data_IF_854937419635
#
_entry.id   IF_854937419635
#
_cell.length_a   1.000
_cell.length_b   1.000
_cell.length_c   1.000
_cell.angle_alpha   90.00
_cell.angle_beta   90.00
_cell.angle_gamma   90.00
#
_symmetry.space_group_name_H-M   'P 1'
#
loop_
_entity.id
_entity.type
_entity.pdbx_description
1 polymer ?
#
# COMPACT_ATOMS: atom_id res chain seq x y z
N UNK A 1 -17.44 -2.58 38.78
CA UNK A 1 -18.25 -2.83 37.70
C UNK A 1 -17.81 -4.54 37.58
N UNK A 2 -18.77 -5.15 36.93
CA UNK A 2 -18.78 -6.82 36.63
C UNK A 2 -19.21 -7.27 35.33
N UNK A 3 -19.15 -8.18 35.06
CA UNK A 3 -19.28 -8.55 33.44
C UNK A 3 -20.57 -9.82 33.75
N UNK A 4 -21.56 -9.50 32.87
CA UNK A 4 -22.79 -10.71 33.24
C UNK A 4 -23.09 -11.52 32.17
N UNK A 5 -23.18 -12.59 32.18
CA UNK A 5 -23.48 -13.57 30.91
C UNK A 5 -25.10 -13.52 31.24
N UNK A 6 -25.73 -13.27 29.51
CA UNK A 6 -27.03 -13.25 29.54
C UNK A 6 -27.56 -14.37 28.61
N UNK A 7 -28.42 -14.81 28.70
CA UNK A 7 -28.92 -15.94 27.59
C UNK A 7 -29.99 -15.10 26.76
N UNK A 8 -29.79 -15.19 25.11
CA UNK A 8 -30.21 -14.26 24.51
C UNK A 8 -31.00 -15.36 23.81
N UNK A 9 -31.98 -15.16 23.11
CA UNK A 9 -33.32 -16.15 21.96
C UNK A 9 -33.25 -15.36 20.52
N UNK A 10 -32.90 -16.16 19.71
CA UNK A 10 -32.92 -15.70 18.27
C UNK A 10 -34.32 -16.13 18.01
N UNK A 11 -35.01 -14.59 17.89
CA UNK A 11 -36.37 -15.17 17.16
C UNK A 11 -37.22 -15.22 15.73
N UNK A 12 -35.58 -15.84 14.75
CA UNK A 12 -35.73 -16.28 13.92
C UNK A 12 -35.56 -18.12 14.04
N UNK A 13 -34.68 -18.78 14.63
CA UNK A 13 -34.14 -19.87 14.89
C UNK A 13 -34.65 -20.76 16.36
N UNK A 14 -35.59 -21.26 16.96
CA UNK A 14 -36.37 -21.62 18.11
C UNK A 14 -35.40 -22.21 18.97
N UNK A 15 -34.22 -22.83 18.47
CA UNK A 15 -33.86 -24.12 19.23
C UNK A 15 -32.21 -24.10 19.42
N UNK A 16 -31.77 -22.83 19.22
CA UNK A 16 -30.14 -22.68 19.79
C UNK A 16 -29.78 -21.64 21.43
N UNK A 17 -29.76 -21.69 22.24
CA UNK A 17 -29.74 -20.81 23.21
C UNK A 17 -27.89 -19.68 23.15
N UNK A 18 -27.82 -19.03 22.93
CA UNK A 18 -26.46 -18.36 22.58
C UNK A 18 -26.27 -17.34 24.02
N UNK A 19 -25.11 -17.37 24.18
CA UNK A 19 -24.89 -16.52 25.31
C UNK A 19 -24.21 -15.16 24.65
N UNK A 20 -24.99 -13.76 25.43
CA UNK A 20 -24.30 -12.59 25.92
C UNK A 20 -23.74 -12.22 26.64
N UNK A 21 -22.71 -11.48 26.86
CA UNK A 21 -21.50 -10.93 27.57
C UNK A 21 -22.19 -9.06 27.35
N UNK A 22 -22.84 -8.46 28.95
CA UNK A 22 -22.47 -7.44 29.07
C UNK A 22 -21.71 -7.00 30.28
N UNK A 23 -21.19 -5.26 29.86
CA UNK A 23 -20.29 -5.00 31.03
C UNK A 23 -21.35 -3.99 32.11
N UNK A 24 -21.71 -4.32 33.23
CA UNK A 24 -23.15 -4.05 34.05
C UNK A 24 -22.25 -2.84 35.21
N UNK A 25 -23.40 -1.95 35.88
CA UNK A 25 -22.91 -1.37 37.01
C UNK A 25 -23.33 -1.26 37.64
N UNK A 26 -23.49 -1.65 39.60
CA UNK A 26 -24.37 -1.61 40.25
C UNK A 26 -24.07 -0.69 41.11
N UNK A 27 -25.34 0.85 40.98
CA UNK A 27 -25.32 1.67 41.60
C UNK A 27 -26.47 1.99 42.78
N UNK A 28 -26.61 2.51 43.98
CA UNK A 28 -27.76 2.92 45.01
C UNK A 28 -28.72 3.50 44.76
N UNK A 29 -30.00 3.65 44.82
CA UNK A 29 -31.06 4.52 44.91
C UNK A 29 -31.57 4.74 45.81
N UNK A 30 -31.59 5.18 47.23
CA UNK A 30 -31.41 5.33 48.53
C UNK A 30 -31.22 3.76 49.15
N UNK A 31 -31.83 2.97 49.51
CA UNK A 31 -31.91 1.68 50.52
C UNK A 31 -31.94 0.58 49.10
N UNK A 32 -32.03 1.19 47.58
CA UNK A 32 -32.56 -0.33 46.98
C UNK A 32 -30.89 0.15 46.17
N UNK A 33 -30.44 -1.36 45.94
CA UNK A 33 -29.46 -1.93 44.94
C UNK A 33 -29.87 -2.20 43.26
N UNK A 34 -29.67 -1.03 42.55
CA UNK A 34 -30.07 -0.83 41.14
C UNK A 34 -28.61 -1.69 40.03
N UNK A 35 -29.17 -1.69 38.97
CA UNK A 35 -27.91 -1.79 38.00
C UNK A 35 -28.45 -1.42 36.54
N UNK A 36 -26.96 -1.08 35.66
CA UNK A 36 -27.31 -0.54 34.86
C UNK A 36 -26.19 -1.23 33.72
N UNK A 37 -27.07 -1.45 32.44
CA UNK A 37 -25.65 -2.00 31.65
C UNK A 37 -25.59 -0.96 30.64
N UNK A 38 -23.78 -1.40 30.67
CA UNK A 38 -22.38 0.33 30.33
C UNK A 38 -22.58 -0.77 29.00
N UNK A 39 -22.35 -1.56 28.97
CA UNK A 39 -21.49 -1.88 27.17
C UNK A 39 -22.29 -3.35 27.33
N UNK A 40 -22.86 -3.33 25.63
CA UNK A 40 -22.86 -4.84 25.25
C UNK A 40 -21.41 -5.50 24.95
N UNK A 41 -20.78 -6.38 25.25
CA UNK A 41 -19.82 -7.33 25.43
C UNK A 41 -20.09 -8.18 23.65
N UNK A 42 -21.12 -8.64 23.47
CA UNK A 42 -21.68 -9.51 22.49
C UNK A 42 -21.54 -10.94 22.58
N UNK A 43 -22.03 -11.56 21.50
CA UNK A 43 -21.64 -13.38 21.46
C UNK A 43 -20.28 -13.71 21.93
N UNK A 44 -19.38 -13.09 21.44
CA UNK A 44 -18.27 -13.02 20.30
C UNK A 44 -16.54 -13.01 21.75
N UNK A 45 -17.72 -12.26 22.47
CA UNK A 45 -16.64 -11.87 24.07
C UNK A 45 -16.07 -13.06 24.87
N UNK A 46 -14.69 -13.69 24.87
CA UNK A 46 -13.55 -14.63 24.76
C UNK A 46 -12.43 -14.73 25.68
N UNK A 47 -13.40 -14.16 27.02
CA UNK A 47 -11.91 -13.62 27.90
C UNK A 47 -12.41 -15.04 28.97
N UNK A 48 -11.59 -15.45 29.64
CA UNK A 48 -11.84 -16.09 30.52
C UNK A 48 -12.60 -16.02 31.46
N UNK A 49 -13.46 -17.02 32.64
CA UNK A 49 -14.63 -16.07 33.32
C UNK A 49 -14.00 -15.71 34.86
N UNK A 50 -12.34 -15.95 34.97
CA UNK A 50 -11.72 -16.02 36.06
C UNK A 50 -10.85 -14.71 35.45
N UNK A 51 -11.17 -14.10 34.63
CA UNK A 51 -10.42 -13.04 33.95
C UNK A 51 -11.47 -11.80 34.00
N UNK A 52 -12.65 -12.03 34.53
CA UNK A 52 -13.40 -10.69 33.87
C UNK A 52 -13.70 -10.03 35.51
N UNK A 53 -13.50 -10.66 36.60
CA UNK A 53 -13.09 -9.43 37.78
C UNK A 53 -12.20 -8.66 37.05
N UNK A 54 -11.02 -9.53 37.13
CA UNK A 54 -9.83 -7.97 36.48
C UNK A 54 -9.91 -7.41 35.69
N UNK A 55 -10.59 -7.78 34.59
CA UNK A 55 -11.41 -6.92 33.46
C UNK A 55 -11.53 -5.95 33.81
N UNK A 56 -12.61 -6.05 34.37
CA UNK A 56 -14.06 -5.00 35.07
C UNK A 56 -13.37 -4.12 36.30
N UNK A 57 -12.88 -4.45 36.85
CA UNK A 57 -11.82 -3.63 37.48
C UNK A 57 -10.85 -2.61 36.92
N UNK A 58 -9.83 -3.15 36.19
CA UNK A 58 -9.01 -2.70 35.26
C UNK A 58 -9.98 -1.73 34.70
N UNK A 59 -11.10 -1.51 33.71
CA UNK A 59 -11.88 -0.91 32.87
C UNK A 59 -12.44 0.07 34.08
N UNK A 60 -12.70 0.23 35.24
CA UNK A 60 -12.99 1.17 36.21
C UNK A 60 -12.10 1.91 36.68
N UNK A 61 -10.79 1.08 37.15
CA UNK A 61 -9.82 1.94 37.34
C UNK A 61 -9.12 2.74 36.31
N UNK A 62 -9.19 2.56 35.03
CA UNK A 62 -8.77 3.43 33.78
C UNK A 62 -10.01 4.47 33.84
N UNK A 63 -11.31 4.22 34.23
CA UNK A 63 -12.10 5.49 33.76
C UNK A 63 -11.74 6.73 35.02
N UNK A 64 -12.03 6.11 36.04
CA UNK A 64 -11.71 6.91 37.79
C UNK A 64 -9.93 7.02 37.55
N UNK A 65 -9.08 7.14 37.09
CA UNK A 65 -7.77 7.40 37.19
C UNK A 65 -6.71 7.08 37.96
N UNK A 66 -7.24 5.57 38.56
CA UNK A 66 -6.51 5.25 39.36
C UNK A 66 -5.21 4.27 38.81
N UNK A 67 -4.16 4.58 39.46
CA UNK A 67 -3.18 3.32 38.98
C UNK A 67 -3.11 2.00 39.38
N UNK A 68 -3.19 1.44 38.74
CA UNK A 68 -2.63 -0.69 39.00
C UNK A 68 -1.60 -0.76 39.61
N UNK A 69 -1.48 -1.27 41.28
CA UNK A 69 -0.73 -1.47 41.87
C UNK A 69 0.13 -2.64 41.08
N UNK A 70 -0.67 -3.38 40.14
CA UNK A 70 -0.10 -5.04 39.53
C UNK A 70 -0.13 -4.84 37.91
N UNK A 71 0.90 -5.41 37.51
CA UNK A 71 1.10 -5.22 35.93
C UNK A 71 -0.21 -6.18 35.54
N UNK A 72 -0.94 -5.96 34.56
CA UNK A 72 -2.19 -6.50 33.87
C UNK A 72 -0.92 -7.28 32.47
N UNK A 73 -2.09 -8.29 32.30
CA UNK A 73 -1.64 -9.05 31.02
C UNK A 73 -1.92 -8.36 29.54
N UNK A 74 -1.34 -7.95 28.90
CA UNK A 74 -1.42 -7.13 27.89
C UNK A 74 -2.55 -6.90 26.86
N UNK A 75 -2.86 -8.22 26.29
CA UNK A 75 -4.52 -8.69 25.93
C UNK A 75 -5.28 -8.03 26.72
N UNK A 76 -5.14 -8.05 27.93
CA UNK A 76 -6.29 -7.59 28.79
C UNK A 76 -6.43 -5.92 29.42
N UNK A 77 -5.16 -6.17 29.28
CA UNK A 77 -4.48 -4.56 29.59
C UNK A 77 -5.56 -3.80 28.35
N UNK A 78 -5.28 -4.06 26.42
CA UNK A 78 -5.44 -3.45 25.69
C UNK A 78 -7.48 -3.65 25.21
N UNK A 79 -7.76 -4.70 25.68
CA UNK A 79 -9.05 -4.86 25.89
C UNK A 79 -9.52 -3.92 26.99
N UNK A 80 -9.27 -3.74 28.44
CA UNK A 80 -9.70 -2.56 29.28
C UNK A 80 -9.80 -1.32 28.78
N UNK A 81 -8.37 -0.92 27.97
CA UNK A 81 -8.42 0.62 27.53
C UNK A 81 -9.57 0.60 26.02
N UNK A 82 -9.94 -0.53 25.53
CA UNK A 82 -10.89 -0.39 24.55
C UNK A 82 -12.07 -0.20 25.35
N UNK A 83 -13.05 -1.09 25.90
CA UNK A 83 -14.11 -0.75 26.98
C UNK A 83 -14.15 0.60 27.24
N UNK A 84 -12.85 1.24 28.49
CA UNK A 84 -12.59 2.13 28.79
C UNK A 84 -13.07 3.15 28.03
N UNK A 85 -12.32 3.66 27.00
CA UNK A 85 -12.88 4.38 26.00
C UNK A 85 -13.94 4.57 25.10
N UNK A 86 -14.98 3.30 25.28
CA UNK A 86 -15.98 3.22 24.55
C UNK A 86 -16.72 3.84 25.75
N UNK A 87 -16.55 3.56 26.99
CA UNK A 87 -17.14 4.67 28.34
C UNK A 87 -17.24 5.76 27.99
N UNK A 88 -16.12 6.50 27.81
CA UNK A 88 -15.72 7.68 27.47
C UNK A 88 -16.40 8.30 26.88
N UNK A 89 -16.24 8.02 25.58
CA UNK A 89 -16.97 8.76 24.03
C UNK A 89 -18.74 9.14 24.48
N UNK A 90 -18.98 7.68 24.64
CA UNK A 90 -20.82 7.58 25.15
C UNK A 90 -21.08 8.54 26.51
N UNK A 91 -19.95 8.64 27.06
CA UNK A 91 -20.22 9.52 28.43
C UNK A 91 -20.54 11.29 28.22
N UNK A 92 -19.21 11.16 27.22
CA UNK A 92 -18.90 12.94 27.12
C UNK A 92 -19.76 13.29 25.81
N UNK A 93 -20.70 12.34 25.02
CA UNK A 93 -22.28 12.63 24.32
C UNK A 93 -22.88 13.02 25.19
N UNK A 94 -23.11 12.59 26.25
CA UNK A 94 -24.26 12.74 27.35
C UNK A 94 -24.31 14.15 28.15
N UNK A 95 -22.90 14.59 28.27
CA UNK A 95 -22.64 15.56 29.19
C UNK A 95 -23.12 17.06 28.19
N UNK A 96 -23.15 16.76 26.62
CA UNK A 96 -23.59 17.98 25.87
C UNK A 96 -25.28 18.36 26.11
N UNK A 97 -25.70 17.82 26.98
CA UNK A 97 -27.46 18.15 27.61
C UNK A 97 -27.58 19.24 28.61
N UNK A 98 -26.25 19.57 29.56
CA UNK A 98 -26.45 20.45 30.26
C UNK A 98 -25.60 21.95 30.34
N UNK A 99 -26.87 22.54 29.22
CA UNK A 99 -26.74 24.23 29.23
C UNK A 99 -25.20 24.85 30.19
N UNK A 100 -24.43 24.94 29.67
CA UNK A 100 -23.53 25.65 30.55
C UNK A 100 -23.42 26.95 29.20
N UNK A 101 -23.93 28.43 29.65
CA UNK A 101 -23.49 29.45 28.66
C UNK A 101 -22.06 30.20 29.54
N UNK A 102 -21.30 29.66 29.18
CA UNK A 102 -19.73 29.89 30.10
C UNK A 102 -19.01 30.00 28.70
N UNK A 103 -18.51 31.03 28.24
CA UNK A 103 -17.70 31.15 26.52
C UNK A 103 -16.38 30.63 26.41
N UNK A 104 -16.18 30.10 28.16
CA UNK A 104 -14.60 29.67 28.12
C UNK A 104 -15.02 28.78 29.59
N UNK A 105 -13.97 27.36 29.53
CA UNK A 105 -13.70 27.00 30.88
C UNK A 105 -12.37 27.04 31.18
N UNK A 106 -11.87 26.88 32.12
CA UNK A 106 -10.55 26.90 32.71
C UNK A 106 -10.02 25.09 33.02
N UNK A 107 -9.24 25.13 32.08
CA UNK A 107 -8.40 23.73 32.10
C UNK A 107 -7.21 23.75 33.11
N UNK A 108 -7.06 22.85 34.12
CA UNK A 108 -5.64 22.29 34.69
C UNK A 108 -4.40 21.87 33.03
N UNK A 109 -3.45 22.83 32.60
CA UNK A 109 -3.02 21.87 31.79
C UNK A 109 -1.87 21.14 32.07
N UNK A 110 -1.69 21.22 33.39
CA UNK A 110 -0.85 19.90 34.23
C UNK A 110 -1.68 18.82 34.85
N UNK A 111 -3.03 18.78 34.35
CA UNK A 111 -4.16 17.48 34.86
C UNK A 111 -4.31 17.29 33.60
N UNK A 112 -3.97 17.36 32.31
CA UNK A 112 -3.96 16.86 31.11
C UNK A 112 -3.28 15.29 31.03
N UNK A 113 -3.89 14.29 30.75
CA UNK A 113 -3.54 12.73 30.41
C UNK A 113 -4.17 12.32 29.24
N UNK A 114 -3.02 11.76 28.66
CA UNK A 114 -3.57 11.21 26.87
C UNK A 114 -3.87 9.90 27.34
N UNK A 115 -5.06 9.77 26.82
CA UNK A 115 -5.64 8.34 27.00
C UNK A 115 -5.57 7.42 25.56
N UNK A 116 -5.12 6.53 25.20
CA UNK A 116 -4.30 5.80 23.57
C UNK A 116 -4.06 6.81 22.44
N UNK A 117 -3.09 7.69 22.89
CA UNK A 117 -2.59 8.04 21.81
C UNK A 117 -2.60 7.54 20.06
N UNK A 118 -3.12 8.64 19.19
CA UNK A 118 -2.65 7.83 17.91
C UNK A 118 -2.11 8.40 16.96
N UNK A 119 -1.14 8.32 16.66
CA UNK A 119 -0.64 9.27 14.82
C UNK A 119 -1.53 9.58 13.46
N UNK A 120 -1.68 10.40 12.96
CA UNK A 120 -3.04 10.80 12.22
C UNK A 120 -1.97 11.41 10.65
N UNK A 121 -0.73 11.87 10.87
CA UNK A 121 -0.10 13.00 10.06
C UNK A 121 -0.06 12.14 8.63
N UNK A 122 1.08 10.72 8.33
CA UNK A 122 1.29 10.34 7.40
C UNK A 122 0.06 9.80 7.21
N UNK A 123 -0.69 8.72 7.80
CA UNK A 123 -1.89 8.24 7.73
C UNK A 123 -2.77 9.25 6.90
N UNK A 124 -3.44 10.28 7.26
CA UNK A 124 -4.28 11.10 6.39
C UNK A 124 -3.52 11.45 4.97
N UNK A 125 -2.44 11.84 4.87
CA UNK A 125 -1.74 12.20 3.24
C UNK A 125 -2.31 10.63 2.60
N UNK A 126 -1.68 9.70 3.37
CA UNK A 126 -1.68 8.16 2.24
C UNK A 126 -3.29 8.11 2.11
N UNK A 127 -3.95 8.11 3.21
CA UNK A 127 -6.00 8.26 2.84
C UNK A 127 -5.98 9.03 1.69
N UNK A 128 -5.87 10.35 1.92
CA UNK A 128 -6.00 11.07 0.94
C UNK A 128 -5.51 10.83 -0.71
N UNK A 129 -4.33 10.45 -0.76
CA UNK A 129 -3.93 9.64 -1.67
C UNK A 129 -4.44 8.41 -2.41
N UNK A 130 -5.00 8.05 -1.52
CA UNK A 130 -5.68 6.31 -1.95
C UNK A 130 -8.01 6.54 -2.39
N UNK A 131 -7.61 7.81 -1.67
CA UNK A 131 -9.09 8.52 -2.53
C UNK A 131 -8.56 9.35 -3.87
N UNK A 132 -7.52 9.95 -4.23
CA UNK A 132 -7.56 10.54 -5.14
C UNK A 132 -6.97 9.11 -6.08
N UNK A 133 -6.64 8.59 -5.93
CA UNK A 133 -6.39 6.89 -6.75
C UNK A 133 -7.95 6.20 -6.79
N UNK A 134 -9.03 6.66 -5.99
CA UNK A 134 -10.65 6.08 -6.33
C UNK A 134 -9.76 4.25 -6.12
N UNK A 135 -9.13 4.01 -5.04
CA UNK A 135 -9.14 2.68 -4.87
C UNK A 135 -10.06 1.87 -4.20
N UNK A 136 -10.80 2.49 -3.61
CA UNK A 136 -11.71 2.29 -2.63
C UNK A 136 -13.03 1.65 -3.64
N UNK A 137 -13.65 2.49 -4.36
CA UNK A 137 -14.28 1.79 -5.26
C UNK A 137 -13.39 0.82 -6.66
N UNK A 138 -12.74 1.28 -6.60
CA UNK A 138 -12.12 -0.33 -7.50
C UNK A 138 -12.14 -1.45 -6.63
N UNK A 139 -11.62 -1.40 -5.78
CA UNK A 139 -11.83 -2.84 -4.75
C UNK A 139 -13.23 -3.06 -4.63
N UNK A 140 -14.13 -2.36 -4.90
CA UNK A 140 -15.37 -2.58 -4.58
C UNK A 140 -15.70 -3.46 -5.78
N UNK A 141 -15.35 -2.52 -7.03
CA UNK A 141 -15.93 -3.13 -8.43
C UNK A 141 -15.15 -4.37 -8.35
N UNK A 142 -13.86 -4.96 -8.04
CA UNK A 142 -13.51 -6.13 -7.64
C UNK A 142 -14.04 -7.19 -6.78
N UNK A 143 -15.08 -6.71 -6.32
CA UNK A 143 -15.40 -7.63 -5.20
C UNK A 143 -15.44 -7.63 -3.83
N UNK A 144 -14.35 -6.54 -3.17
CA UNK A 144 -14.14 -6.83 -1.82
C UNK A 144 -15.32 -6.46 -0.75
N UNK A 145 -15.34 -7.10 -0.03
CA UNK A 145 -16.24 -6.59 0.99
C UNK A 145 -15.74 -5.91 1.56
N UNK A 146 -16.84 -4.66 2.75
CA UNK A 146 -16.13 -3.62 3.71
C UNK A 146 -14.93 -4.24 4.52
N UNK A 147 -14.72 -5.22 5.03
CA UNK A 147 -13.82 -5.70 5.92
C UNK A 147 -12.62 -5.67 5.12
N UNK A 148 -12.96 -6.37 3.65
CA UNK A 148 -11.42 -6.48 2.59
C UNK A 148 -10.98 -5.05 2.47
N UNK A 149 -12.09 -4.42 1.84
CA UNK A 149 -11.47 -3.07 1.87
C UNK A 149 -10.64 -2.07 2.73
N UNK A 150 -11.43 -2.16 4.37
CA UNK A 150 -10.85 -1.27 5.22
C UNK A 150 -9.67 -2.47 5.72
N UNK A 151 -9.26 -3.70 5.73
CA UNK A 151 -8.13 -4.34 5.29
C UNK A 151 -6.90 -3.76 4.35
N UNK A 152 -7.58 -3.74 3.53
CA UNK A 152 -6.73 -2.83 1.88
C UNK A 152 -5.68 -1.69 2.36
N UNK A 153 -6.88 -1.18 3.00
CA UNK A 153 -6.76 0.36 2.93
C UNK A 153 -5.59 0.45 4.47
N UNK A 154 -6.13 -0.48 5.40
CA UNK A 154 -5.19 -0.34 6.59
C UNK A 154 -4.03 -1.19 6.29
N UNK A 155 -3.65 -2.04 5.67
CA UNK A 155 -2.22 -2.50 5.27
C UNK A 155 -1.47 -1.76 4.17
N UNK A 156 -1.86 -0.72 3.03
CA UNK A 156 -1.39 0.23 2.07
C UNK A 156 -0.59 1.12 3.52
N UNK A 157 -1.47 1.60 4.09
CA UNK A 157 -1.38 2.88 4.93
C UNK A 157 0.18 2.18 6.06
N UNK A 158 -0.17 1.54 6.58
CA UNK A 158 0.81 0.69 7.11
C UNK A 158 2.37 0.49 6.66
N UNK A 159 2.12 0.21 5.29
CA UNK A 159 2.84 -0.11 4.33
C UNK A 159 3.90 0.94 3.79
N UNK A 160 2.94 2.25 4.00
CA UNK A 160 3.76 3.35 3.64
C UNK A 160 3.91 3.95 4.65
N UNK A 161 3.39 4.47 5.59
CA UNK A 161 3.78 5.08 6.66
C UNK A 161 4.95 4.75 7.74
N UNK A 162 4.95 3.16 7.90
CA UNK A 162 5.99 2.33 8.58
C UNK A 162 6.12 1.23 8.18
N UNK A 163 6.97 1.20 7.03
CA UNK A 163 7.35 -0.50 6.39
C UNK A 163 7.70 -1.63 7.27
N UNK A 164 7.32 -2.88 7.42
CA UNK A 164 7.84 -3.55 8.58
C UNK A 164 6.59 -5.02 8.18
N UNK A 165 7.03 -6.63 8.79
CA UNK A 165 6.22 -7.79 8.38
C UNK A 165 4.96 -6.85 8.64
N UNK A 166 4.21 -8.30 7.99
CA UNK A 166 2.89 -8.30 8.43
C UNK A 166 2.20 -8.01 10.03
N UNK A 167 2.56 -8.58 10.90
CA UNK A 167 2.82 -8.98 12.38
C UNK A 167 2.89 -7.55 12.68
N UNK A 168 3.62 -6.41 12.32
CA UNK A 168 4.00 -5.07 12.56
C UNK A 168 2.79 -3.80 12.38
N UNK A 169 2.66 -4.56 10.57
CA UNK A 169 1.66 -3.69 10.28
C UNK A 169 0.61 -3.45 10.84
N UNK A 170 0.09 -4.62 11.52
CA UNK A 170 -1.53 -5.13 12.38
C UNK A 170 -1.46 -4.60 13.57
N UNK A 171 0.09 -4.53 14.35
CA UNK A 171 0.61 -4.05 15.27
C UNK A 171 -0.19 -2.71 15.43
N UNK A 172 0.55 -2.31 14.46
CA UNK A 172 1.11 -0.72 14.18
C UNK A 172 -0.20 -0.05 14.15
N UNK A 173 -1.16 -0.80 13.55
CA UNK A 173 -2.39 -0.17 13.28
C UNK A 173 -3.75 -0.29 14.42
N UNK A 174 -3.32 -1.39 15.08
CA UNK A 174 -4.43 -1.49 16.44
C UNK A 174 -3.75 -0.68 17.39
N UNK A 175 -2.65 -0.37 18.23
CA UNK A 175 -1.73 0.21 18.96
C UNK A 175 -1.27 1.41 18.88
N UNK A 176 -0.62 2.38 17.52
CA UNK A 176 -0.20 3.34 17.26
C UNK A 176 -0.86 4.45 16.62
N UNK A 177 -1.18 4.24 14.84
CA UNK A 177 -2.05 4.66 13.72
C UNK A 177 -3.44 5.05 14.43
N UNK A 178 -4.09 5.78 14.02
CA UNK A 178 -4.93 6.58 13.76
C UNK A 178 -5.35 6.38 12.93
N UNK A 179 -5.16 5.51 11.71
CA UNK A 179 -5.59 5.73 10.28
C UNK A 179 -7.27 5.02 10.13
N UNK A 180 -7.77 3.77 11.01
CA UNK A 180 -8.85 3.53 11.01
C UNK A 180 -10.09 5.00 11.24
N UNK A 181 -9.64 5.76 12.33
CA UNK A 181 -10.50 6.87 12.48
C UNK A 181 -10.89 7.89 11.32
N UNK A 182 -10.01 7.83 10.62
CA UNK A 182 -9.82 8.39 9.11
C UNK A 182 -11.63 8.35 8.75
N UNK A 183 -11.50 6.62 8.28
CA UNK A 183 -12.65 5.61 7.80
C UNK A 183 -13.91 5.19 8.47
N UNK A 184 -13.70 5.25 9.65
CA UNK A 184 -14.34 4.48 10.81
C UNK A 184 -14.19 3.34 10.97
N UNK A 185 -13.01 2.43 10.73
CA UNK A 185 -12.43 1.48 11.07
C UNK A 185 -11.96 0.53 12.37
N UNK A 186 -12.30 0.09 13.25
CA UNK A 186 -11.70 -0.57 14.39
C UNK A 186 -10.83 -1.76 14.13
N UNK A 187 -9.60 -1.73 14.12
CA UNK A 187 -8.72 -2.36 14.01
C UNK A 187 -8.64 -3.62 14.74
N UNK A 188 -9.09 -3.54 15.97
CA UNK A 188 -9.23 -4.55 17.12
C UNK A 188 -10.46 -5.81 16.99
N UNK A 189 -11.25 -5.23 16.12
CA UNK A 189 -12.89 -6.23 15.67
C UNK A 189 -12.14 -6.85 14.75
N UNK A 190 -11.04 -6.73 13.76
CA UNK A 190 -10.61 -7.22 12.43
C UNK A 190 -9.98 -8.72 13.04
N UNK A 191 -10.38 -9.49 12.32
CA UNK A 191 -9.20 -11.03 12.83
C UNK A 191 -7.98 -10.64 12.00
N UNK A 192 -7.00 -11.24 12.58
CA UNK A 192 -5.51 -11.36 12.50
C UNK A 192 -5.66 -11.75 10.89
N UNK A 193 -6.34 -13.19 10.32
CA UNK A 193 -6.88 -13.85 9.36
C UNK A 193 -7.12 -12.74 8.05
N UNK A 194 -8.48 -12.20 8.30
CA UNK A 194 -8.61 -10.98 7.62
C UNK A 194 -7.42 -10.05 6.93
N UNK A 195 -6.75 -10.13 7.68
CA UNK A 195 -5.59 -8.76 7.46
C UNK A 195 -4.54 -9.55 6.86
N UNK A 196 -3.96 -10.29 6.65
CA UNK A 196 -3.28 -11.26 6.28
C UNK A 196 -3.41 -11.79 4.92
N UNK A 197 -4.73 -12.03 4.70
CA UNK A 197 -4.98 -12.40 3.39
C UNK A 197 -5.52 -11.80 2.53
N UNK A 198 -5.60 -10.07 2.87
CA UNK A 198 -5.12 -8.54 1.87
C UNK A 198 -4.14 -9.28 0.83
N UNK A 199 -2.84 -9.35 1.17
CA UNK A 199 -1.76 -9.94 -0.10
C UNK A 199 -2.30 -10.24 -1.15
N UNK A 200 -2.66 -11.99 -0.61
CA UNK A 200 -3.44 -12.61 -1.84
C UNK A 200 -4.92 -12.11 -2.97
N UNK A 201 -5.16 -11.65 -2.18
CA UNK A 201 -6.62 -10.52 -2.32
C UNK A 201 -5.70 -9.58 -3.87
N UNK A 202 -4.33 -9.17 -3.21
CA UNK A 202 -4.19 -7.86 -4.44
C UNK A 202 -3.27 -9.11 -5.13
N UNK A 203 -3.27 -9.65 -4.98
CA UNK A 203 -1.94 -10.66 -5.93
C UNK A 203 -3.28 -11.60 -6.76
N UNK A 204 -4.43 -11.62 -6.49
CA UNK A 204 -5.17 -12.44 -7.80
C UNK A 204 -5.70 -11.21 -8.25
N UNK A 205 -5.81 -10.45 -7.96
CA UNK A 205 -6.60 -8.90 -8.94
C UNK A 205 -5.32 -7.96 -9.20
N UNK A 206 -4.15 -8.64 -9.38
CA UNK A 206 -2.72 -7.64 -9.77
C UNK A 206 -2.80 -6.60 -10.82
N UNK A 207 -3.25 -7.66 -11.80
CA UNK A 207 -3.72 -6.65 -13.44
C UNK A 207 -4.44 -5.54 -13.47
N UNK A 208 -5.66 -6.05 -12.67
CA UNK A 208 -6.55 -5.04 -12.90
C UNK A 208 -6.51 -3.47 -11.80
N UNK A 209 -5.77 -3.96 -10.98
CA UNK A 209 -5.24 -2.90 -10.11
C UNK A 209 -4.08 -2.20 -10.51
N UNK A 210 -2.94 -2.98 -11.29
CA UNK A 210 -2.33 -1.96 -11.71
C UNK A 210 -2.96 -1.59 -12.98
N UNK A 211 -3.49 -2.16 -13.49
CA UNK A 211 -4.42 -1.18 -15.05
C UNK A 211 -5.17 0.37 -14.59
N UNK A 212 -5.72 0.07 -13.30
CA UNK A 212 -6.32 0.99 -12.44
C UNK A 212 -5.14 2.09 -11.92
N UNK A 213 -4.64 1.68 -11.50
CA UNK A 213 -3.61 2.85 -10.83
C UNK A 213 -2.77 3.59 -12.04
N UNK A 214 -2.00 2.51 -13.37
CA UNK A 214 -1.74 3.46 -14.18
C UNK A 214 -2.91 4.30 -15.31
N UNK A 215 -3.90 4.21 -15.07
CA UNK A 215 -4.74 5.17 -15.87
C UNK A 215 -5.01 6.37 -14.58
N UNK A 216 -4.73 6.04 -13.88
CA UNK A 216 -5.44 7.03 -12.59
C UNK A 216 -4.25 7.90 -12.79
N UNK A 217 -3.14 7.47 -12.55
CA UNK A 217 -1.77 8.18 -12.67
C UNK A 217 -1.33 9.24 -13.90
N UNK A 218 -2.11 8.80 -15.12
CA UNK A 218 -1.83 9.08 -16.27
C UNK A 218 -3.21 10.35 -16.25
N UNK A 219 -4.37 10.45 -15.74
CA UNK A 219 -5.24 11.24 -15.84
C UNK A 219 -5.15 12.57 -14.57
N UNK A 220 -4.04 11.95 -13.71
CA UNK A 220 -4.40 13.04 -12.33
C UNK A 220 -2.54 13.80 -12.62
N UNK A 221 -1.71 13.09 -13.94
CA UNK A 221 -0.32 14.15 -13.80
C UNK A 221 -0.29 14.58 -15.07
N UNK A 222 -1.00 14.00 -16.16
CA UNK A 222 -1.32 14.34 -17.69
C UNK A 222 0.09 14.02 -18.23
N UNK A 223 0.59 12.59 -18.35
CA UNK A 223 2.02 12.95 -18.63
C UNK A 223 1.54 11.93 -20.07
N UNK A 224 2.52 12.16 -21.35
CA UNK A 224 2.59 11.14 -22.48
C UNK A 224 3.26 9.72 -22.28
N UNK A 225 2.99 9.07 -23.02
CA UNK A 225 3.49 7.53 -22.84
C UNK A 225 4.62 7.35 -23.61
N UNK A 226 5.64 8.22 -23.18
CA UNK A 226 6.79 8.18 -24.42
C UNK A 226 8.02 7.69 -23.68
N UNK A 227 7.97 7.35 -22.30
CA UNK A 227 9.15 6.57 -21.87
C UNK A 227 8.94 5.35 -21.12
N UNK A 228 9.67 4.07 -21.08
CA UNK A 228 9.03 2.87 -20.69
C UNK A 228 10.35 2.39 -20.06
N UNK A 229 11.38 3.01 -18.55
CA UNK A 229 12.14 3.13 -17.85
C UNK A 229 11.59 1.09 -17.44
N UNK A 230 12.78 0.27 -17.94
CA UNK A 230 12.93 -1.25 -17.32
C UNK A 230 14.18 -1.45 -16.36
N UNK A 231 13.60 -1.55 -15.40
CA UNK A 231 14.32 -2.01 -14.30
C UNK A 231 14.46 -3.15 -13.36
N UNK A 232 15.71 -4.51 -13.10
CA UNK A 232 15.75 -5.53 -12.81
C UNK A 232 16.21 -4.86 -11.56
N UNK A 233 15.43 -5.53 -10.18
CA UNK A 233 16.17 -5.47 -9.16
C UNK A 233 16.09 -7.48 -8.40
N UNK A 234 17.15 -7.91 -7.42
CA UNK A 234 17.14 -9.32 -7.01
C UNK A 234 17.19 -8.60 -5.54
N UNK A 235 15.94 -9.79 -5.08
CA UNK A 235 15.87 -9.52 -3.29
C UNK A 235 16.35 -10.55 -2.84
N UNK A 236 16.46 -11.41 -1.68
CA UNK A 236 16.81 -12.77 -0.79
C UNK A 236 15.62 -13.37 -0.18
N UNK A 237 15.67 -14.39 -0.09
CA UNK A 237 15.03 -14.64 1.54
C UNK A 237 16.10 -15.48 2.69
N UNK A 238 15.60 -14.80 3.78
CA UNK A 238 16.31 -15.07 4.81
C UNK A 238 15.51 -16.73 4.78
N UNK A 239 16.50 -17.93 4.92
CA UNK A 239 16.16 -19.28 5.25
C UNK A 239 15.91 -20.30 3.89
N UNK A 240 15.42 -21.20 4.50
CA UNK A 240 15.88 -22.46 2.63
C UNK A 240 14.48 -22.34 1.84
N UNK A 241 13.55 -21.10 1.55
CA UNK A 241 12.78 -20.92 0.71
C UNK A 241 12.44 -22.11 -0.04
N UNK A 242 12.04 -23.21 0.55
CA UNK A 242 11.46 -24.61 0.31
C UNK A 242 10.59 -25.03 -0.86
N UNK A 243 9.24 -24.12 -0.63
CA UNK A 243 7.90 -23.91 -0.99
C UNK A 243 7.94 -22.79 -1.80
N UNK A 244 8.87 -22.33 -2.61
CA UNK A 244 8.97 -21.13 -2.96
C UNK A 244 9.41 -21.13 -4.45
N UNK A 245 8.56 -21.71 -5.50
CA UNK A 245 8.88 -21.81 -6.82
C UNK A 245 10.15 -21.43 -7.37
N UNK A 246 9.84 -19.90 -7.10
CA UNK A 246 10.26 -19.13 -8.49
C UNK A 246 11.96 -18.86 -6.92
N UNK A 247 11.99 -19.44 -6.20
CA UNK A 247 13.17 -18.98 -5.44
C UNK A 247 14.21 -19.34 -5.90
N UNK A 248 15.32 -19.36 -6.19
CA UNK A 248 16.69 -20.55 -6.90
C UNK A 248 17.79 -19.01 -6.68
N UNK A 249 18.71 -19.94 -6.37
CA UNK A 249 19.86 -18.98 -6.27
C UNK A 249 20.67 -18.87 -7.47
N UNK A 250 21.13 -17.02 -7.24
CA UNK A 250 21.88 -16.43 -8.75
C UNK A 250 22.86 -15.47 -8.34
N UNK A 251 22.83 -14.90 -9.16
CA UNK A 251 24.05 -13.65 -8.30
C UNK A 251 23.28 -12.46 -7.83
N UNK A 252 23.33 -12.66 -6.57
CA UNK A 252 23.13 -11.70 -5.48
C UNK A 252 23.28 -10.47 -6.30
N UNK A 253 22.60 -8.81 -5.98
CA UNK A 253 23.51 -7.61 -5.69
C UNK A 253 23.61 -7.38 -4.27
N UNK A 254 23.24 -8.35 -3.50
CA UNK A 254 23.76 -7.75 -2.02
C UNK A 254 25.07 -9.08 -2.00
N UNK A 255 24.89 -9.36 -2.70
CA UNK A 255 26.26 -10.65 -2.57
C UNK A 255 26.04 -11.64 -1.51
N UNK A 256 24.71 -12.22 -1.28
CA UNK A 256 24.19 -13.43 -0.85
C UNK A 256 24.05 -14.77 -1.83
N UNK A 257 25.45 -14.98 -0.90
CA UNK A 257 25.71 -16.64 -2.53
C UNK A 257 24.98 -18.02 -1.56
N UNK A 258 24.59 -17.46 0.06
CA UNK A 258 24.05 -18.56 0.59
C UNK A 258 22.62 -18.48 0.76
N UNK A 259 21.88 -17.62 0.13
CA UNK A 259 20.62 -17.23 0.26
C UNK A 259 20.02 -17.70 -1.36
N UNK A 260 18.28 -17.75 -1.33
CA UNK A 260 17.78 -17.98 -2.13
C UNK A 260 17.00 -16.28 -2.99
N UNK A 261 17.12 -16.26 -4.22
CA UNK A 261 16.61 -14.98 -4.59
C UNK A 261 15.04 -15.22 -5.23
N UNK A 262 14.74 -14.10 -5.66
CA UNK A 262 13.90 -13.61 -6.57
C UNK A 262 14.02 -12.35 -7.07
N UNK A 263 13.93 -12.33 -8.74
CA UNK A 263 14.16 -10.87 -9.14
C UNK A 263 12.43 -10.27 -9.45
N UNK A 264 12.53 -9.12 -9.26
CA UNK A 264 11.91 -8.05 -9.35
C UNK A 264 11.81 -6.98 -10.25
N UNK A 265 10.72 -7.01 -11.44
CA UNK A 265 11.09 -6.44 -12.33
C UNK A 265 10.30 -5.24 -12.51
N UNK A 266 10.64 -3.85 -12.56
CA UNK A 266 9.43 -3.12 -13.04
C UNK A 266 9.28 -2.35 -14.39
N UNK A 267 8.00 -1.69 -14.71
CA UNK A 267 8.14 -0.59 -15.53
C UNK A 267 7.98 0.49 -15.40
N UNK A 268 8.61 1.45 -15.57
CA UNK A 268 8.20 2.58 -15.05
C UNK A 268 7.45 3.67 -15.97
N UNK A 269 6.85 4.38 -15.93
CA UNK A 269 6.80 5.93 -17.01
C UNK A 269 7.87 6.75 -17.01
N UNK A 270 8.59 7.98 -17.48
CA UNK A 270 9.41 8.86 -17.50
C UNK A 270 9.19 9.77 -16.44
N UNK A 271 7.86 9.92 -15.77
CA UNK A 271 8.06 10.49 -14.56
C UNK A 271 8.27 9.30 -12.81
N UNK A 272 8.23 7.87 -13.17
CA UNK A 272 8.55 6.95 -12.13
C UNK A 272 7.33 6.84 -11.79
N UNK A 273 6.29 6.75 -12.29
CA UNK A 273 5.44 6.12 -12.19
C UNK A 273 5.43 4.55 -12.09
N UNK A 274 5.35 3.65 -11.82
CA UNK A 274 4.69 1.93 -11.91
C UNK A 274 3.90 1.97 -12.74
N UNK A 275 4.04 1.63 -14.22
CA UNK A 275 3.37 0.89 -14.96
C UNK A 275 2.75 -0.55 -14.42
N UNK A 276 4.08 -1.23 -14.31
CA UNK A 276 3.77 -2.76 -14.53
C UNK A 276 4.92 -3.32 -13.53
N UNK A 277 4.48 -4.52 -12.64
CA UNK A 277 5.86 -5.30 -11.71
C UNK A 277 5.34 -6.49 -12.17
N UNK A 278 6.91 -7.22 -12.34
CA UNK A 278 6.43 -8.70 -12.44
C UNK A 278 7.77 -9.02 -11.59
N UNK A 279 7.10 -10.76 -10.74
CA UNK A 279 8.12 -11.22 -9.84
C UNK A 279 8.35 -12.24 -11.13
N UNK A 280 10.02 -12.82 -11.27
CA UNK A 280 10.68 -13.57 -11.84
C UNK A 280 11.62 -14.93 -11.21
N UNK A 281 11.81 -15.49 -11.75
CA UNK A 281 13.15 -16.51 -10.88
C UNK A 281 13.97 -15.72 -10.53
N UNK A 282 14.98 -16.32 -9.14
CA UNK A 282 15.77 -15.52 -9.03
C UNK A 282 17.26 -15.35 -9.65
N UNK A 283 17.53 -16.45 -10.72
CA UNK A 283 18.20 -16.72 -11.30
C UNK A 283 17.95 -16.43 -12.84
N UNK A 284 17.20 -15.59 -13.43
CA UNK A 284 16.79 -15.33 -14.27
C UNK A 284 17.93 -14.28 -14.86
N UNK A 285 17.76 -14.39 -16.12
CA UNK A 285 18.74 -13.66 -16.39
C UNK A 285 18.42 -12.40 -17.31
N UNK A 286 19.32 -11.14 -16.85
CA UNK A 286 18.74 -9.83 -17.12
C UNK A 286 18.19 -9.54 -18.66
N UNK A 287 18.98 -10.25 -19.81
CA UNK A 287 18.50 -9.77 -21.14
C UNK A 287 17.19 -10.75 -21.37
N UNK A 288 17.12 -11.86 -21.00
CA UNK A 288 16.42 -12.75 -21.16
C UNK A 288 14.48 -12.28 -20.56
N UNK A 289 14.54 -11.87 -19.97
CA UNK A 289 13.02 -11.03 -19.08
C UNK A 289 12.58 -9.79 -20.22
N UNK A 290 13.71 -8.89 -20.95
CA UNK A 290 12.65 -7.81 -21.94
C UNK A 290 11.73 -8.08 -22.28
N UNK A 291 12.07 -9.08 -23.30
CA UNK A 291 10.85 -9.47 -24.31
C UNK A 291 9.62 -10.14 -24.03
N UNK A 292 9.59 -10.64 -22.45
CA UNK A 292 8.23 -11.66 -22.35
C UNK A 292 8.03 -10.24 -21.28
N UNK A 293 8.34 -9.38 -20.78
CA UNK A 293 8.30 -7.67 -19.91
C UNK A 293 7.08 -7.37 -21.02
N UNK A 294 7.71 -6.27 -22.35
CA UNK A 294 7.39 -6.03 -23.02
C UNK A 294 6.09 -6.81 -24.12
N UNK A 295 6.14 -7.66 -24.49
CA UNK A 295 4.81 -8.62 -24.81
C UNK A 295 3.71 -8.14 -23.48
N UNK A 296 4.27 -8.58 -22.83
CA UNK A 296 3.00 -8.19 -21.28
C UNK A 296 2.52 -6.78 -21.03
N UNK A 297 3.62 -5.95 -21.63
CA UNK A 297 3.45 -4.54 -21.37
C UNK A 297 1.72 -4.15 -22.98
N UNK A 298 2.05 -4.68 -23.90
CA UNK A 298 1.03 -4.46 -24.98
C UNK A 298 -0.04 -4.61 -24.39
N UNK A 299 -0.63 -3.28 -23.94
CA UNK A 299 -1.88 -2.30 -24.05
C UNK A 299 -2.55 -2.58 -25.41
N UNK A 300 -3.54 -3.47 -25.61
CA UNK A 300 -3.69 -3.03 -27.27
C UNK A 300 -4.49 -1.44 -27.59
N UNK A 301 -3.21 -1.19 -27.98
CA UNK A 301 -3.57 0.62 -28.66
C UNK A 301 -4.39 0.03 -29.72
N UNK A 302 -5.52 -0.06 -28.84
CA UNK A 302 -7.28 0.60 -29.88
C UNK A 302 -6.84 1.65 -30.34
N UNK A 303 -6.10 1.83 -31.48
CA UNK A 303 -6.26 2.66 -32.75
C UNK A 303 -7.18 2.71 -33.12
N UNK A 304 -8.35 3.29 -32.51
CA UNK A 304 -9.66 3.49 -32.61
C UNK A 304 -9.89 4.95 -31.99
N UNK A 305 -9.30 5.74 -31.44
CA UNK A 305 -9.28 7.02 -30.66
C UNK A 305 -9.38 8.07 -32.59
N UNK A 306 -10.59 7.89 -33.02
CA UNK A 306 -11.28 8.86 -33.93
C UNK A 306 -12.17 9.73 -33.09
N UNK A 307 -11.42 10.32 -31.99
CA UNK A 307 -12.51 11.17 -31.19
C UNK A 307 -12.05 12.61 -31.65
N UNK A 308 -13.31 12.99 -32.65
CA UNK A 308 -13.22 14.59 -33.17
C UNK A 308 -13.77 15.81 -31.68
N UNK A 309 -12.41 16.23 -31.34
CA UNK A 309 -12.61 17.18 -30.27
C UNK A 309 -11.20 17.12 -29.30
N UNK A 310 -9.91 16.91 -29.48
CA UNK A 310 -9.17 17.50 -28.52
C UNK A 310 -7.93 18.15 -30.11
N UNK A 311 -8.45 19.45 -29.23
CA UNK A 311 -7.13 20.47 -30.05
C UNK A 311 -5.79 20.02 -29.51
N UNK A 312 -4.95 19.43 -29.90
CA UNK A 312 -3.78 19.80 -29.36
C UNK A 312 -3.33 20.58 -30.57
N UNK A 313 -2.90 21.64 -29.73
CA UNK A 313 -1.78 22.43 -30.26
C UNK A 313 -0.56 22.42 -30.41
N UNK A 314 -0.37 21.02 -30.63
CA UNK A 314 1.45 20.91 -30.67
C UNK A 314 1.86 20.39 -32.58
N UNK A 315 2.32 21.08 -33.30
CA UNK A 315 2.53 20.96 -34.52
C UNK A 315 3.80 19.58 -34.35
N UNK A 316 2.65 18.67 -34.38
CA UNK A 316 3.42 17.03 -34.78
C UNK A 316 4.11 17.30 -36.75
N UNK A 317 5.06 17.30 -36.61
CA UNK A 317 5.66 17.01 -37.94
C UNK A 317 4.83 15.14 -38.63
N UNK A 318 4.30 15.90 -39.57
CA UNK A 318 4.27 14.78 -40.58
C UNK A 318 4.93 13.37 -40.67
N UNK A 319 4.58 12.17 -40.27
CA UNK A 319 5.16 10.99 -40.41
C UNK A 319 5.12 10.08 -38.89
N UNK A 320 5.54 11.14 -37.70
CA UNK A 320 5.52 10.45 -36.68
C UNK A 320 4.41 9.38 -36.11
N UNK A 321 4.82 7.88 -36.32
CA UNK A 321 4.23 7.34 -35.09
C UNK A 321 4.73 7.45 -33.60
N UNK A 322 3.67 7.56 -33.16
CA UNK A 322 4.21 7.34 -31.59
C UNK A 322 4.46 6.24 -31.10
N UNK A 323 5.88 6.09 -31.44
CA UNK A 323 6.87 4.77 -31.00
C UNK A 323 7.22 5.02 -29.41
N UNK A 324 6.86 4.12 -28.48
CA UNK A 324 7.23 4.70 -27.51
C UNK A 324 8.81 4.03 -27.30
N UNK A 325 9.26 4.84 -26.54
CA UNK A 325 10.73 5.21 -25.78
C UNK A 325 11.14 4.08 -24.86
N UNK A 326 11.74 2.81 -25.08
CA UNK A 326 12.51 2.05 -24.26
C UNK A 326 13.95 2.46 -23.67
N UNK A 327 14.15 2.78 -22.86
CA UNK A 327 15.34 2.65 -21.42
C UNK A 327 15.43 1.85 -20.61
N UNK A 328 17.34 1.22 -20.96
CA UNK A 328 17.29 -0.10 -20.09
C UNK A 328 18.86 0.10 -19.74
N UNK A 329 18.73 -0.25 -19.08
CA UNK A 329 20.83 -0.32 -18.70
C UNK A 329 21.48 -1.76 -19.37
N UNK A 330 22.82 -1.11 -19.39
CA UNK A 330 23.81 -2.17 -20.03
C UNK A 330 23.57 -3.71 -19.77
N UNK A 331 23.14 -4.03 -18.16
CA UNK A 331 23.10 -5.88 -18.40
C UNK A 331 21.57 -6.11 -19.02
N UNK A 332 20.97 -5.13 -19.41
CA UNK A 332 19.79 -5.86 -20.32
C UNK A 332 20.03 -5.47 -22.01
N UNK A 333 20.73 -4.30 -22.43
CA UNK A 333 20.66 -4.21 -24.03
C UNK A 333 21.43 -4.90 -24.15
N UNK A 334 21.15 -5.99 -24.71
CA UNK A 334 21.79 -7.18 -25.26
C UNK A 334 21.45 -6.69 -26.85
N UNK A 335 22.05 -7.64 -28.00
CA UNK A 335 21.65 -7.61 -29.62
C UNK A 335 20.48 -8.15 -30.03
N UNK A 336 20.14 -9.45 -29.31
CA UNK A 336 18.95 -9.90 -29.30
C UNK A 336 17.93 -9.11 -28.77
N UNK A 337 18.05 -8.09 -28.00
CA UNK A 337 16.69 -7.32 -27.13
C UNK A 337 16.76 -6.05 -28.06
N UNK A 338 18.19 -5.34 -28.37
CA UNK A 338 17.90 -4.42 -29.61
C UNK A 338 17.16 -4.90 -30.68
N UNK A 339 17.51 -5.66 -31.22
CA UNK A 339 16.74 -6.02 -32.96
C UNK A 339 15.66 -6.47 -32.44
N UNK A 340 15.59 -7.40 -31.48
CA UNK A 340 13.74 -7.09 -30.84
C UNK A 340 13.06 -6.01 -31.16
N UNK A 341 13.87 -5.46 -30.11
CA UNK A 341 12.85 -3.20 -29.88
C UNK A 341 12.95 -2.83 -31.75
N UNK A 342 13.73 -3.31 -33.18
CA UNK A 342 13.89 -2.48 -33.72
C UNK A 342 12.55 -3.19 -34.54
N UNK A 343 12.81 -4.83 -34.71
CA UNK A 343 11.40 -5.72 -35.45
C UNK A 343 10.32 -4.86 -34.89
N UNK A 344 9.98 -4.66 -33.48
CA UNK A 344 8.57 -4.07 -33.15
C UNK A 344 8.37 -2.91 -33.19
N UNK A 345 9.28 -2.13 -33.69
CA UNK A 345 9.47 -0.88 -33.92
C UNK A 345 9.30 0.46 -32.72
N UNK A 346 9.88 -0.24 -31.62
CA UNK A 346 10.17 0.55 -30.65
C UNK A 346 11.51 1.24 -30.48
N UNK A 347 11.31 3.13 -30.35
CA UNK A 347 12.63 3.50 -29.86
C UNK A 347 13.06 3.15 -28.50
N UNK A 348 14.88 3.43 -28.96
CA UNK A 348 15.87 2.76 -27.85
C UNK A 348 16.95 4.10 -27.24
N UNK A 349 16.82 3.62 -26.28
CA UNK A 349 17.97 4.48 -25.07
C UNK A 349 18.45 3.26 -24.84
N UNK A 350 19.90 3.31 -24.69
CA UNK A 350 20.75 2.20 -24.30
C UNK A 350 22.07 2.43 -23.80
N UNK A 351 22.86 2.07 -22.93
CA UNK A 351 24.20 1.85 -22.88
C UNK A 351 24.81 0.93 -23.55
N UNK A 352 25.92 1.41 -24.71
CA UNK A 352 26.29 0.54 -25.39
C UNK A 352 27.29 -0.79 -24.71
N UNK A 353 27.01 -1.74 -25.17
CA UNK A 353 28.55 -2.51 -23.92
C UNK A 353 29.62 -2.84 -24.95
N UNK A 354 29.86 -2.40 -26.62
CA UNK A 354 30.11 -2.76 -27.57
C UNK A 354 31.84 -1.74 -26.57
N UNK A 355 33.05 -2.50 -26.47
CA UNK A 355 34.54 -2.37 -26.53
C UNK A 355 34.72 -0.80 -27.32
N UNK A 356 34.60 -0.92 -28.60
CA UNK A 356 34.90 -0.02 -29.55
C UNK A 356 33.92 1.12 -29.65
N UNK A 357 33.82 2.28 -29.20
CA UNK A 357 32.77 2.92 -29.64
C UNK A 357 32.84 4.48 -30.88
N UNK A 358 32.52 3.64 -31.97
CA UNK A 358 32.25 4.30 -32.69
C UNK A 358 31.79 6.16 -32.69
N UNK A 359 32.75 6.90 -32.13
CA UNK A 359 32.71 8.49 -31.46
C UNK A 359 33.95 8.79 -32.41
N UNK A 360 32.97 10.01 -33.40
CA UNK A 360 33.89 11.13 -33.90
C UNK A 360 33.48 12.42 -33.23
N UNK A 361 34.33 13.20 -32.17
CA UNK A 361 34.38 13.87 -31.83
C UNK A 361 33.98 15.74 -32.68
N UNK A 362 34.19 15.15 -33.83
CA UNK A 362 34.25 16.26 -35.17
C UNK A 362 32.69 16.20 -35.47
N UNK A 363 32.02 15.31 -35.40
CA UNK A 363 30.43 15.11 -35.73
C UNK A 363 29.74 15.11 -34.63
N UNK A 364 30.31 15.18 -33.36
CA UNK A 364 29.34 15.32 -32.11
C UNK A 364 28.46 16.67 -32.07
N UNK A 365 27.47 16.69 -31.26
CA UNK A 365 27.19 17.79 -31.15
C UNK A 365 26.79 18.60 -29.49
N UNK A 366 27.02 19.45 -28.78
CA UNK A 366 26.94 19.17 -27.63
C UNK A 366 25.51 19.13 -27.22
N UNK A 367 25.10 18.75 -26.01
CA UNK A 367 23.42 18.20 -25.49
C UNK A 367 23.53 18.96 -24.22
N UNK A 368 24.74 18.87 -23.35
CA UNK A 368 24.80 19.37 -21.93
C UNK A 368 25.91 20.23 -21.29
N UNK A 369 25.91 21.26 -20.93
CA UNK A 369 26.54 21.61 -19.79
C UNK A 369 26.71 21.73 -18.70
N UNK A 370 27.72 22.20 -17.83
CA UNK A 370 27.72 22.19 -15.81
C UNK A 370 27.31 23.74 -15.71
N UNK A 371 27.55 23.90 -14.47
CA UNK A 371 27.25 24.89 -13.61
C UNK A 371 28.70 25.87 -14.53
N UNK A 372 29.82 25.76 -14.86
CA UNK A 372 30.77 26.43 -15.20
C UNK A 372 30.48 26.37 -17.15
N UNK A 373 29.86 26.12 -17.68
CA UNK A 373 29.92 26.19 -18.92
C UNK A 373 30.55 24.89 -19.60
N UNK A 374 31.31 23.61 -18.91
CA UNK A 374 31.79 22.90 -19.75
C UNK A 374 30.87 21.39 -19.90
N UNK A 375 31.49 21.43 -21.47
CA UNK A 375 30.53 20.50 -21.80
C UNK A 375 30.58 19.40 -21.50
N UNK A 376 29.61 18.52 -20.83
CA UNK A 376 29.06 16.83 -19.88
C UNK A 376 28.83 16.18 -20.73
N UNK A 377 27.90 16.24 -21.76
CA UNK A 377 27.26 15.15 -22.89
C UNK A 377 27.28 15.72 -24.50
N UNK A 378 28.21 15.14 -25.40
CA UNK A 378 28.05 15.09 -26.88
C UNK A 378 26.87 13.79 -27.42
N UNK A 379 26.34 14.23 -28.26
CA UNK A 379 25.70 13.33 -29.05
C UNK A 379 26.10 13.43 -30.49
N UNK A 380 26.43 12.38 -30.87
CA UNK A 380 26.74 12.12 -32.58
C UNK A 380 25.43 11.30 -33.13
N UNK A 381 24.67 11.86 -34.49
CA UNK A 381 24.35 10.63 -35.39
C UNK A 381 25.04 9.89 -36.14
N UNK A 382 24.81 8.91 -36.62
CA UNK A 382 25.51 7.75 -36.77
C UNK A 382 24.52 6.87 -37.66
N UNK A 383 24.50 7.04 -38.90
CA UNK A 383 24.04 6.21 -39.77
C UNK A 383 24.52 5.21 -40.62
N UNK A 384 23.82 4.11 -40.27
CA UNK A 384 24.27 2.87 -40.62
C UNK A 384 23.28 2.67 -41.90
N UNK A 385 24.18 2.11 -43.11
CA UNK A 385 23.79 1.70 -44.68
C UNK A 385 24.26 0.48 -45.21
N UNK A 386 23.23 -0.21 -45.61
CA UNK A 386 23.52 -1.57 -46.31
C UNK A 386 24.25 -1.54 -47.19
N UNK A 387 24.18 -2.25 -48.25
CA UNK A 387 25.29 -2.35 -49.25
C UNK A 387 24.90 -1.80 -50.71
N UNK A 388 23.67 -1.19 -50.82
CA UNK A 388 23.25 -0.77 -51.57
C UNK A 388 23.60 1.33 -51.58
N UNK A 389 24.27 1.34 -49.92
CA UNK A 389 24.06 2.80 -49.88
C UNK A 389 23.41 3.28 -49.18
N UNK A 390 21.82 3.11 -49.28
CA UNK A 390 20.59 3.57 -48.32
C UNK A 390 20.96 3.16 -47.11
N UNK A 391 20.08 4.13 -46.42
CA UNK A 391 20.25 4.43 -44.94
C UNK A 391 19.40 3.03 -44.47
N UNK A 392 20.36 2.36 -43.83
CA UNK A 392 19.56 1.05 -43.09
C UNK A 392 19.25 1.49 -41.82
N UNK A 393 19.47 2.41 -41.09
CA UNK A 393 19.20 2.81 -39.49
C UNK A 393 20.42 4.15 -39.30
N UNK A 394 19.50 4.78 -38.44
CA UNK A 394 19.79 5.81 -37.56
C UNK A 394 20.08 5.77 -36.08
N UNK A 395 21.46 5.59 -35.62
CA UNK A 395 22.19 5.27 -33.64
C UNK A 395 22.10 6.59 -33.44
#
# INVERSE_FOLDING_TARGET
>A
MFIRRTVSKNKKYDTEKYYTYRLVESYRVGDKVRQRVLINLGSDFNVDKEKWSILSNRIEDIIKRRESLFETDKELESLAQQYALQLISVSGVKSTETSRDEAYQSIDVNAIEQINPRSIGCEHIVYETIKELQLEARFASLGFTTTQINSAIGILIAKACHPGSEAKSIDWLRYTSGAGELYGCDYNTLSDNSLYRIADTFLTNKEAIEQHLHNRSKQLFDYDEAITLYDLTNTYFEGDAKKIEKAARGRSKEKRSDAKLVTLAVVLEGSGFIKKSTIFEGNISEPSTLKEMIDTLRVPSNNTDHTPGSNDKHPTLPGTRKSSLVVMDAGIASQENIDYLKENGYDYLVVSRKREKQFDPVKAVEVKTDKKDNVIVRAQRVEIKDEEDNIEEIE
#
